data_IF_873585369808
#
_entry.id   IF_873585369808
#
_cell.length_a   1.000
_cell.length_b   1.000
_cell.length_c   1.000
_cell.angle_alpha   90.00
_cell.angle_beta   90.00
_cell.angle_gamma   90.00
#
_symmetry.space_group_name_H-M   'P 1'
#
loop_
_entity.id
_entity.type
_entity.pdbx_description
1 polymer ?
#
# COMPACT_ATOMS: atom_id res chain seq x y z
N UNK A 1 -5.22 -20.69 1.78
CA UNK A 1 -5.31 -19.34 1.56
C UNK A 1 -6.03 -18.81 0.29
N UNK A 2 -6.78 -17.80 0.10
CA UNK A 2 -7.20 -17.82 -0.93
C UNK A 2 -5.83 -16.53 -1.33
N UNK A 3 -4.87 -17.04 -2.86
CA UNK A 3 -4.28 -16.52 -3.23
C UNK A 3 -4.47 -15.54 -4.39
N UNK A 4 -4.61 -14.45 -3.10
CA UNK A 4 -4.73 -12.65 -3.83
C UNK A 4 -3.84 -12.16 -4.90
N UNK A 5 -4.31 -11.99 -6.06
CA UNK A 5 -2.63 -11.60 -6.79
C UNK A 5 -2.74 -10.10 -7.11
N UNK A 6 -1.30 -9.57 -6.76
CA UNK A 6 -0.92 -8.49 -6.22
C UNK A 6 -0.26 -8.14 -7.83
N UNK A 7 -1.03 -6.67 -8.73
CA UNK A 7 -0.20 -6.08 -9.49
C UNK A 7 0.50 -5.30 -9.20
N UNK A 8 1.75 -5.15 -9.96
CA UNK A 8 2.75 -4.34 -9.68
C UNK A 8 3.50 -3.76 -10.78
N UNK A 9 4.31 -2.83 -11.07
CA UNK A 9 4.78 -1.62 -12.13
C UNK A 9 5.77 -2.70 -12.97
N UNK A 10 5.47 -2.72 -14.34
CA UNK A 10 6.27 -3.65 -15.08
C UNK A 10 7.68 -3.65 -14.77
N UNK A 11 8.61 -2.56 -14.60
CA UNK A 11 9.82 -1.88 -13.91
C UNK A 11 10.14 -2.50 -12.87
N UNK A 12 9.54 -2.33 -11.92
CA UNK A 12 9.54 -3.47 -10.40
C UNK A 12 9.81 -4.95 -11.05
N UNK A 13 8.86 -5.57 -11.59
CA UNK A 13 8.85 -6.89 -11.84
C UNK A 13 10.58 -7.03 -12.78
N UNK A 14 10.66 -5.91 -13.88
CA UNK A 14 12.18 -6.45 -14.58
C UNK A 14 13.36 -6.40 -13.77
N UNK A 15 12.94 -5.39 -12.48
CA UNK A 15 13.59 -4.81 -11.47
C UNK A 15 14.39 -6.54 -11.06
N UNK A 16 12.82 -6.80 -9.85
CA UNK A 16 13.15 -8.18 -9.39
C UNK A 16 13.58 -9.36 -10.09
N UNK A 17 13.36 -9.93 -11.28
CA UNK A 17 13.95 -10.40 -12.80
C UNK A 17 15.11 -10.33 -12.52
N UNK A 18 16.13 -9.21 -12.99
CA UNK A 18 17.40 -8.72 -12.51
C UNK A 18 18.13 -9.13 -11.55
N UNK A 19 17.62 -8.79 -10.68
CA UNK A 19 17.99 -8.67 -9.08
C UNK A 19 18.08 -10.61 -8.46
N UNK A 20 17.08 -11.49 -9.03
CA UNK A 20 16.81 -12.80 -8.38
C UNK A 20 17.50 -13.41 -9.48
N UNK A 21 17.36 -13.45 -10.70
CA UNK A 21 18.07 -13.97 -11.86
C UNK A 21 19.04 -13.80 -12.12
N UNK A 22 19.38 -12.81 -12.54
CA UNK A 22 20.97 -12.54 -12.90
C UNK A 22 21.71 -12.17 -11.95
N UNK A 23 21.22 -11.54 -10.51
CA UNK A 23 22.18 -11.47 -9.53
C UNK A 23 23.09 -9.73 -9.51
N UNK A 24 21.87 -9.43 -10.34
CA UNK A 24 22.11 -7.93 -10.20
C UNK A 24 21.68 -6.77 -9.03
N UNK A 25 22.49 -6.85 -8.36
CA UNK A 25 22.67 -5.84 -6.99
C UNK A 25 22.15 -4.45 -7.36
N UNK A 26 22.30 -3.86 -7.92
CA UNK A 26 22.65 -2.64 -8.49
C UNK A 26 21.21 -2.39 -8.20
N UNK A 27 20.11 -2.47 -8.47
CA UNK A 27 18.78 -2.37 -8.06
C UNK A 27 17.86 -2.39 -7.02
N UNK A 28 18.71 -3.10 -6.05
CA UNK A 28 18.34 -3.49 -4.67
C UNK A 28 17.12 -2.15 -4.18
N UNK A 29 17.60 -0.84 -3.90
CA UNK A 29 17.38 0.02 -3.34
C UNK A 29 15.94 0.22 -4.49
N UNK A 30 15.97 0.26 -5.23
CA UNK A 30 14.11 0.78 -5.99
C UNK A 30 13.73 -0.36 -5.77
N UNK A 31 14.05 -1.82 -5.56
CA UNK A 31 13.30 -2.83 -5.68
C UNK A 31 12.44 -2.56 -3.93
N UNK A 32 13.56 -2.50 -3.01
CA UNK A 32 13.33 -2.25 -1.83
C UNK A 32 11.67 -0.45 -1.50
N UNK A 33 11.84 0.17 -2.22
CA UNK A 33 11.34 1.78 -2.20
C UNK A 33 9.99 1.10 -3.18
N UNK A 34 10.18 0.54 -4.34
CA UNK A 34 8.85 0.48 -4.95
C UNK A 34 7.73 -0.64 -4.12
N UNK A 35 8.50 -1.81 -3.58
CA UNK A 35 7.56 -3.06 -2.77
C UNK A 35 6.93 -2.25 -2.04
N UNK A 36 8.25 -0.93 -1.01
CA UNK A 36 7.31 -0.34 0.14
C UNK A 36 5.97 0.48 -0.40
N UNK A 37 6.09 1.27 -1.32
CA UNK A 37 5.04 1.99 -1.85
C UNK A 37 4.07 1.44 -2.36
N UNK A 38 4.43 -0.03 -2.50
CA UNK A 38 2.86 -0.83 -3.03
C UNK A 38 2.27 -1.29 -1.97
N UNK A 39 3.10 -1.59 -0.66
CA UNK A 39 2.80 -2.13 0.77
C UNK A 39 1.29 -1.04 1.06
N UNK A 40 2.29 0.07 1.05
CA UNK A 40 1.65 1.50 1.84
C UNK A 40 0.52 1.71 0.76
N UNK A 41 0.48 1.58 -0.27
CA UNK A 41 -0.56 1.47 -1.50
C UNK A 41 -2.26 0.78 -1.23
N UNK A 42 -1.50 -0.56 -0.53
CA UNK A 42 -2.73 -1.62 -0.52
C UNK A 42 -3.10 -1.11 0.70
N UNK A 43 -2.31 -0.83 1.76
CA UNK A 43 -3.05 -0.53 3.20
C UNK A 43 -3.78 0.39 3.05
N UNK A 44 -3.70 1.48 2.69
CA UNK A 44 -4.32 2.80 2.39
C UNK A 44 -5.46 2.32 1.79
N UNK A 45 -5.30 1.63 0.65
CA UNK A 45 -6.86 1.12 0.00
C UNK A 45 -7.57 0.32 0.71
N UNK A 46 -6.83 -0.70 2.00
CA UNK A 46 -8.00 -1.15 2.51
C UNK A 46 -8.65 -0.39 3.77
N UNK A 47 -7.82 0.82 4.04
CA UNK A 47 -8.21 1.42 5.62
C UNK A 47 -9.48 2.22 4.80
N UNK A 48 -9.47 2.84 3.68
CA UNK A 48 -10.66 3.65 2.55
C UNK A 48 -11.85 2.76 2.75
N UNK A 49 -11.35 1.43 2.31
CA UNK A 49 -12.40 0.28 2.03
C UNK A 49 -13.42 -0.02 3.27
N UNK A 50 -12.49 -0.04 4.68
CA UNK A 50 -13.18 -0.10 5.47
C UNK A 50 -13.84 0.69 6.37
N UNK A 51 -13.25 1.96 5.85
CA UNK A 51 -14.00 3.26 6.37
C UNK A 51 -15.12 3.65 5.68
N UNK A 52 -15.80 2.64 4.89
CA UNK A 52 -17.18 2.96 3.45
C UNK A 52 -17.57 1.38 3.61
N UNK A 53 -17.32 0.05 4.24
CA UNK A 53 -18.00 -0.95 4.04
C UNK A 53 -18.42 -1.98 5.67
N UNK A 54 -17.36 -1.47 6.77
CA UNK A 54 -16.97 -1.84 8.11
C UNK A 54 -18.17 -2.12 8.57
N UNK A 55 -18.96 -3.05 9.35
CA UNK A 55 -20.07 -3.33 9.56
C UNK A 55 -20.87 -2.56 10.52
N UNK A 56 -19.63 -1.83 11.50
CA UNK A 56 -20.19 -0.75 12.73
C UNK A 56 -19.74 0.23 12.40
N UNK A 57 -20.21 1.79 13.04
CA UNK A 57 -20.12 3.00 12.79
C UNK A 57 -19.12 3.47 13.60
N UNK A 58 -18.42 2.77 14.46
CA UNK A 58 -17.01 2.88 15.37
C UNK A 58 -15.86 2.32 14.52
N UNK A 59 -15.95 0.47 13.80
CA UNK A 59 -15.00 0.65 12.88
C UNK A 59 -14.70 1.54 11.80
N UNK A 60 -15.83 1.64 11.48
CA UNK A 60 -15.77 2.64 10.18
C UNK A 60 -14.95 4.47 10.50
N UNK A 61 -15.32 4.96 11.36
CA UNK A 61 -14.59 5.82 11.84
C UNK A 61 -13.06 5.80 12.55
N UNK A 62 -13.17 4.65 12.98
CA UNK A 62 -11.52 4.40 13.15
C UNK A 62 -10.78 4.66 11.92
N UNK A 63 -10.82 3.54 10.95
CA UNK A 63 -10.40 3.57 9.76
C UNK A 63 -10.58 4.89 8.94
N UNK A 64 -11.77 5.27 9.01
CA UNK A 64 -11.64 7.04 8.29
C UNK A 64 -10.14 7.80 9.30
N UNK A 65 -10.06 7.62 9.90
CA UNK A 65 -9.00 8.38 10.96
C UNK A 65 -7.98 8.27 10.49
N UNK A 66 -7.90 6.59 10.81
CA UNK A 66 -6.75 6.08 10.50
C UNK A 66 -6.01 6.71 9.19
N UNK A 67 -6.99 6.46 7.90
CA UNK A 67 -6.63 7.07 6.74
C UNK A 67 -6.40 8.19 6.46
N UNK A 68 -6.97 9.22 6.87
CA UNK A 68 -6.98 10.31 6.98
C UNK A 68 -5.42 10.75 7.58
N UNK A 69 -5.28 10.51 9.05
CA UNK A 69 -3.59 10.68 9.33
C UNK A 69 -2.88 10.21 8.75
N UNK A 70 -2.41 9.05 7.87
CA UNK A 70 -1.71 8.28 6.77
C UNK A 70 -1.23 9.58 5.55
N UNK A 71 -2.68 10.19 5.33
CA UNK A 71 -2.87 11.12 4.18
C UNK A 71 -2.17 12.26 4.65
N UNK A 72 -2.06 12.57 6.08
CA UNK A 72 -1.59 14.05 6.59
C UNK A 72 -2.31 14.94 6.33
N UNK A 73 -3.92 14.77 6.50
CA UNK A 73 -4.97 15.77 5.96
C UNK A 73 -5.01 16.41 7.72
N UNK A 74 -4.96 17.83 7.51
CA UNK A 74 -5.33 18.46 8.88
C UNK A 74 -6.26 18.37 10.01
N UNK A 75 -6.54 17.92 11.12
CA UNK A 75 -7.90 17.98 11.66
C UNK A 75 -8.83 19.29 11.00
N UNK A 76 -8.40 20.33 10.74
CA UNK A 76 -9.22 21.42 10.17
C UNK A 76 -10.21 20.88 8.90
N UNK A 77 -9.61 20.20 8.14
CA UNK A 77 -9.85 19.87 6.68
C UNK A 77 -10.77 18.75 6.73
N UNK A 78 -10.86 17.92 7.76
CA UNK A 78 -11.76 16.15 8.09
C UNK A 78 -12.97 16.60 8.52
N UNK A 79 -13.90 17.52 8.31
CA UNK A 79 -15.50 17.16 8.46
C UNK A 79 -16.16 16.50 7.61
#
# INVERSE_FOLDING_TARGET
MEIKNVQIPFNLFRQLVSYHLMEDQSCSEEIYKGLMEKVERMANRQLYTQSKTASTEEEREKSRQEYLDRRGIPDSFRW
#
